data_IF_970964721906
#
_entry.id   IF_970964721906
#
_cell.length_a   1.000
_cell.length_b   1.000
_cell.length_c   1.000
_cell.angle_alpha   90.00
_cell.angle_beta   90.00
_cell.angle_gamma   90.00
#
_symmetry.space_group_name_H-M   'P 1'
#
loop_
_entity.id
_entity.type
_entity.pdbx_description
1 polymer ?
#
# COMPACT_ATOMS: atom_id res chain seq x y z
N UNK A 1 18.57 -40.94 -74.68
CA UNK A 1 17.52 -41.47 -74.67
C UNK A 1 16.86 -40.34 -74.26
N UNK A 2 15.74 -39.95 -75.27
CA UNK A 2 14.95 -40.87 -75.87
C UNK A 2 13.44 -41.34 -74.96
N UNK A 3 12.20 -40.52 -75.40
CA UNK A 3 11.50 -41.07 -76.23
C UNK A 3 11.20 -39.20 -76.23
N UNK A 4 9.86 -38.78 -77.53
CA UNK A 4 9.11 -37.50 -77.47
C UNK A 4 8.32 -38.40 -78.14
N UNK A 5 6.97 -37.56 -77.79
CA UNK A 5 5.55 -37.91 -78.65
C UNK A 5 4.28 -36.96 -78.28
N UNK A 6 3.41 -36.58 -79.01
CA UNK A 6 2.77 -35.06 -79.28
C UNK A 6 1.60 -34.77 -79.91
N UNK A 7 1.04 -33.67 -79.77
CA UNK A 7 0.02 -33.37 -80.57
C UNK A 7 -1.46 -33.31 -80.08
N UNK A 8 -2.41 -32.91 -79.66
CA UNK A 8 -3.47 -31.75 -80.61
C UNK A 8 -4.18 -30.44 -80.38
N UNK A 9 -4.62 -29.70 -81.35
CA UNK A 9 -5.50 -28.36 -80.84
C UNK A 9 -6.94 -28.34 -81.87
N UNK A 10 -7.42 -28.10 -80.28
CA UNK A 10 -8.79 -26.76 -80.85
C UNK A 10 -9.72 -27.57 -81.53
N UNK A 11 -10.87 -26.25 -81.94
CA UNK A 11 -11.62 -25.16 -81.70
C UNK A 11 -12.96 -25.62 -81.19
N UNK A 12 -13.99 -24.43 -80.79
CA UNK A 12 -15.09 -23.81 -81.05
C UNK A 12 -16.19 -24.75 -80.39
N UNK A 13 -17.48 -24.03 -80.52
CA UNK A 13 -18.38 -22.73 -80.14
C UNK A 13 -18.94 -21.90 -78.93
N UNK A 14 -20.25 -20.82 -79.46
CA UNK A 14 -20.92 -20.45 -78.33
C UNK A 14 -22.37 -19.88 -79.07
N UNK A 15 -23.47 -20.36 -78.55
CA UNK A 15 -24.69 -19.39 -78.53
C UNK A 15 -25.54 -19.69 -76.67
N UNK A 16 -26.17 -18.77 -76.29
CA UNK A 16 -27.10 -17.23 -76.33
C UNK A 16 -27.39 -16.76 -75.10
N UNK A 17 -28.53 -16.03 -75.10
CA UNK A 17 -29.69 -15.52 -74.23
C UNK A 17 -30.87 -15.80 -73.66
N UNK A 18 -31.80 -15.29 -72.90
CA UNK A 18 -32.08 -14.29 -72.31
C UNK A 18 -32.51 -13.76 -71.05
N UNK A 19 -32.94 -12.78 -70.56
CA UNK A 19 -33.64 -12.29 -69.36
C UNK A 19 -35.02 -11.94 -69.76
N UNK A 20 -35.78 -11.58 -68.22
CA UNK A 20 -36.55 -10.12 -68.32
C UNK A 20 -36.98 -10.43 -66.84
N UNK A 21 -36.73 -9.16 -65.82
CA UNK A 21 -38.05 -8.14 -65.60
C UNK A 21 -38.22 -8.47 -63.81
N UNK A 22 -38.54 -7.25 -63.24
CA UNK A 22 -39.16 -7.28 -61.61
C UNK A 22 -40.30 -7.47 -61.34
N UNK A 23 -40.67 -8.25 -60.46
CA UNK A 23 -42.10 -7.49 -59.54
C UNK A 23 -41.80 -7.24 -57.82
N UNK A 24 -42.62 -6.83 -57.26
CA UNK A 24 -42.88 -6.33 -55.72
C UNK A 24 -43.25 -6.38 -54.95
N UNK A 25 -42.49 -6.18 -53.73
CA UNK A 25 -42.83 -5.94 -52.03
C UNK A 25 -42.94 -7.45 -51.75
N UNK A 26 -43.25 -7.36 -50.35
CA UNK A 26 -43.21 -6.43 -48.82
C UNK A 26 -41.82 -5.94 -48.44
N UNK A 27 -41.98 -5.23 -47.84
CA UNK A 27 -40.85 -4.99 -46.67
C UNK A 27 -41.77 -6.07 -45.00
N UNK A 28 -40.76 -7.05 -44.84
CA UNK A 28 -40.29 -6.74 -43.41
C UNK A 28 -39.50 -6.24 -42.62
N UNK A 29 -39.78 -5.51 -41.79
CA UNK A 29 -38.11 -5.46 -41.30
C UNK A 29 -37.89 -6.20 -39.50
N UNK A 30 -37.13 -6.95 -40.10
CA UNK A 30 -36.55 -7.49 -38.85
C UNK A 30 -35.82 -6.67 -37.79
N UNK A 31 -36.29 -6.33 -36.90
CA UNK A 31 -35.15 -5.95 -35.79
C UNK A 31 -33.96 -6.32 -35.58
N UNK A 32 -32.75 -6.00 -36.32
CA UNK A 32 -31.69 -6.40 -35.98
C UNK A 32 -31.17 -6.63 -34.73
N UNK A 33 -31.72 -7.30 -33.69
CA UNK A 33 -31.50 -7.09 -32.28
C UNK A 33 -29.96 -7.48 -32.25
N UNK A 34 -28.97 -5.95 -32.39
CA UNK A 34 -27.63 -6.43 -31.53
C UNK A 34 -27.72 -6.39 -29.72
N UNK A 35 -27.97 -7.79 -29.95
CA UNK A 35 -27.86 -8.83 -28.88
C UNK A 35 -26.05 -8.31 -28.31
N UNK A 36 -25.63 -7.05 -27.62
CA UNK A 36 -24.78 -6.29 -27.28
C UNK A 36 -24.48 -7.19 -25.89
N UNK A 37 -23.84 -8.64 -26.14
CA UNK A 37 -23.23 -9.68 -25.03
C UNK A 37 -22.54 -8.14 -24.53
N UNK A 38 -23.11 -8.38 -23.30
CA UNK A 38 -22.36 -7.50 -22.41
C UNK A 38 -21.09 -8.84 -21.67
N UNK A 39 -19.82 -8.47 -21.84
CA UNK A 39 -18.36 -9.61 -21.43
C UNK A 39 -18.37 -8.45 -20.33
N UNK A 40 -19.24 -9.09 -19.46
CA UNK A 40 -19.67 -8.98 -17.95
C UNK A 40 -18.28 -9.23 -16.78
N UNK A 41 -16.61 -8.11 -17.56
CA UNK A 41 -15.97 -8.67 -17.08
C UNK A 41 -15.87 -9.00 -15.09
N UNK A 42 -15.06 -9.48 -14.89
CA UNK A 42 -15.71 -10.07 -13.38
C UNK A 42 -14.77 -8.73 -12.34
N UNK A 43 -14.54 -7.74 -13.16
CA UNK A 43 -13.52 -6.84 -11.85
C UNK A 43 -14.02 -4.98 -12.24
N UNK A 44 -14.51 -4.75 -11.04
CA UNK A 44 -14.98 -3.67 -10.89
C UNK A 44 -13.93 -2.29 -12.30
N UNK A 45 -14.96 -1.87 -12.48
CA UNK A 45 -14.32 -0.89 -13.82
C UNK A 45 -14.43 0.46 -13.27
N UNK A 46 -13.53 1.64 -12.91
CA UNK A 46 -13.81 2.63 -13.02
C UNK A 46 -14.00 3.46 -14.94
N UNK A 47 -15.23 4.39 -14.73
CA UNK A 47 -15.35 4.48 -16.39
C UNK A 47 -15.26 6.18 -15.55
N UNK A 48 -14.45 6.89 -16.61
CA UNK A 48 -13.79 8.57 -16.32
C UNK A 48 -14.23 9.06 -17.39
N UNK A 49 -15.78 9.75 -17.37
CA UNK A 49 -15.68 11.03 -18.42
C UNK A 49 -14.93 12.39 -18.12
N UNK A 50 -14.54 12.71 -19.48
CA UNK A 50 -14.40 14.12 -19.48
C UNK A 50 -14.00 14.87 -20.60
N UNK A 51 -13.54 15.95 -20.68
CA UNK A 51 -12.66 16.84 -19.82
C UNK A 51 -13.51 17.52 -19.11
N UNK A 52 -13.00 17.66 -17.44
CA UNK A 52 -14.12 17.60 -16.32
C UNK A 52 -13.16 19.09 -15.35
N UNK A 53 -13.79 19.23 -14.47
CA UNK A 53 -13.25 20.36 -13.42
C UNK A 53 -13.62 20.48 -12.33
N UNK A 54 -12.84 19.88 -11.35
CA UNK A 54 -13.61 19.48 -10.22
C UNK A 54 -13.05 20.86 -9.23
N UNK A 55 -14.36 20.97 -8.27
CA UNK A 55 -14.42 21.89 -7.29
C UNK A 55 -15.21 21.66 -5.79
N UNK A 56 -14.77 22.46 -4.55
CA UNK A 56 -15.52 21.54 -3.46
C UNK A 56 -14.61 21.42 -2.52
N UNK A 57 -14.55 20.78 -1.43
CA UNK A 57 -13.73 20.21 -0.20
C UNK A 57 -13.62 18.73 -0.49
N UNK A 58 -12.35 18.49 0.12
CA UNK A 58 -12.44 16.88 -0.11
C UNK A 58 -11.68 16.38 1.25
N UNK A 59 -12.70 15.40 2.09
CA UNK A 59 -11.67 15.18 3.70
C UNK A 59 -10.87 13.96 2.77
N UNK A 60 -9.90 13.99 3.90
CA UNK A 60 -8.80 13.65 3.52
C UNK A 60 -8.79 12.14 4.82
N UNK A 61 -8.66 10.67 4.48
CA UNK A 61 -9.04 9.47 5.30
C UNK A 61 -7.47 9.56 6.49
N UNK A 62 -7.65 8.60 7.26
CA UNK A 62 -6.38 8.04 7.95
C UNK A 62 -5.36 7.53 6.70
N UNK A 63 -3.69 7.49 6.86
CA UNK A 63 -2.77 7.00 6.47
C UNK A 63 -2.68 5.49 6.59
N UNK A 64 -3.45 4.61 5.67
CA UNK A 64 -3.30 3.51 5.45
C UNK A 64 -1.64 2.68 6.00
N UNK A 65 -0.94 3.63 5.68
CA UNK A 65 0.76 2.81 6.01
C UNK A 65 0.72 3.04 7.36
N UNK A 66 0.38 3.96 7.91
CA UNK A 66 0.47 4.11 9.52
C UNK A 66 -0.12 3.28 10.09
N UNK A 67 -1.44 3.13 9.51
CA UNK A 67 -1.96 2.08 10.19
C UNK A 67 -2.06 0.42 10.49
N UNK A 68 -1.71 -0.04 8.76
CA UNK A 68 -1.09 -1.41 9.28
C UNK A 68 -0.41 -1.34 10.27
N UNK A 69 0.86 -0.64 10.32
CA UNK A 69 1.73 -1.15 11.68
C UNK A 69 1.68 -0.99 12.54
N UNK A 70 0.32 0.18 13.32
CA UNK A 70 -0.07 0.50 14.84
C UNK A 70 -0.77 -0.80 14.68
N UNK A 71 -1.64 -1.23 13.87
CA UNK A 71 -2.41 -2.71 13.92
C UNK A 71 -1.44 -3.74 13.84
N UNK A 72 -0.15 -3.92 13.31
CA UNK A 72 0.64 -4.92 14.64
C UNK A 72 1.09 -4.76 15.62
N UNK A 73 1.40 -3.13 15.81
CA UNK A 73 2.26 -3.25 17.45
C UNK A 73 1.29 -3.19 18.53
N UNK A 74 -0.07 -3.40 18.09
CA UNK A 74 -1.44 -3.57 19.29
C UNK A 74 -0.93 -5.35 19.65
N UNK A 75 -0.06 -6.08 19.18
CA UNK A 75 0.51 -7.28 19.73
C UNK A 75 1.44 -6.67 20.94
N UNK A 76 2.20 -6.14 20.80
CA UNK A 76 2.85 -5.83 21.90
C UNK A 76 2.51 -5.53 23.47
N UNK A 77 1.22 -4.70 23.04
CA UNK A 77 0.16 -4.60 24.20
C UNK A 77 -0.66 -5.39 25.04
N UNK A 78 -0.96 -5.19 26.15
CA UNK A 78 -1.65 -5.97 27.08
C UNK A 78 -3.23 -5.13 27.08
N UNK A 79 -4.09 -5.56 27.31
CA UNK A 79 -5.30 -4.65 27.39
C UNK A 79 -5.87 -4.54 25.82
N UNK A 80 -7.19 -3.31 25.71
CA UNK A 80 -7.40 -2.69 24.17
C UNK A 80 -7.13 -1.76 24.08
N UNK A 81 -6.10 -1.99 22.83
CA UNK A 81 -5.81 -0.70 21.90
C UNK A 81 -7.13 -0.26 21.35
N UNK A 82 -7.16 1.41 21.16
CA UNK A 82 -8.14 1.89 20.62
C UNK A 82 -7.62 2.97 19.33
N UNK A 83 -8.28 2.60 18.35
CA UNK A 83 -7.36 3.11 17.10
C UNK A 83 -8.52 3.85 16.04
N UNK A 84 -8.29 5.24 16.31
CA UNK A 84 -9.55 6.14 15.20
C UNK A 84 -8.99 6.30 13.85
N UNK A 85 -10.01 6.97 13.33
CA UNK A 85 -9.68 7.61 11.71
C UNK A 85 -8.46 6.20 10.89
N UNK A 86 -9.22 5.13 11.24
CA UNK A 86 -8.55 3.39 10.74
C UNK A 86 -9.64 4.08 8.83
N UNK A 87 -8.41 4.49 7.86
CA UNK A 87 -9.21 3.84 6.93
C UNK A 87 -10.06 2.40 6.26
N UNK A 88 -11.08 2.23 5.66
CA UNK A 88 -12.03 1.30 5.44
C UNK A 88 -11.51 0.44 4.23
N UNK A 89 -10.07 0.05 4.14
CA UNK A 89 -9.92 -0.37 2.95
C UNK A 89 -9.54 -1.99 3.32
N UNK A 90 -9.05 -2.75 2.25
CA UNK A 90 -9.13 -4.21 2.17
C UNK A 90 -8.05 -4.30 2.78
N UNK A 91 -6.31 -3.69 2.68
CA UNK A 91 -5.52 -3.80 3.83
C UNK A 91 -5.58 -3.94 5.28
N UNK A 92 -6.36 -3.09 5.41
CA UNK A 92 -6.98 -3.18 6.72
C UNK A 92 -7.87 -3.78 7.76
N UNK A 93 -8.43 -4.23 6.75
CA UNK A 93 -9.47 -5.64 6.95
C UNK A 93 -8.81 -6.73 6.82
N UNK A 94 -7.74 -6.67 6.39
CA UNK A 94 -7.27 -8.31 6.14
C UNK A 94 -6.22 -8.18 7.34
N UNK A 95 -5.60 -6.97 8.05
CA UNK A 95 -4.63 -7.27 8.69
C UNK A 95 -5.55 -7.38 10.36
N UNK A 96 -7.08 -6.61 10.10
CA UNK A 96 -8.06 -7.61 11.08
C UNK A 96 -8.02 -8.93 11.38
N UNK A 97 -8.39 -9.38 10.38
CA UNK A 97 -7.93 -10.87 10.19
C UNK A 97 -6.92 -11.65 10.85
N UNK A 98 -5.92 -11.00 9.75
CA UNK A 98 -4.45 -11.55 10.69
C UNK A 98 -4.58 -11.63 12.09
N UNK A 99 -4.58 -10.21 12.90
CA UNK A 99 -4.79 -10.06 14.05
C UNK A 99 -5.98 -11.31 14.46
N UNK A 100 -7.12 -11.38 14.08
CA UNK A 100 -8.07 -11.97 14.58
C UNK A 100 -7.77 -13.78 14.75
N UNK A 101 -7.17 -13.96 13.54
CA UNK A 101 -6.53 -15.40 13.43
C UNK A 101 -5.23 -15.89 14.19
N UNK A 102 -4.57 -15.15 15.17
CA UNK A 102 -3.73 -15.32 16.13
C UNK A 102 -4.26 -15.49 17.50
N UNK A 103 -6.09 -15.49 17.68
CA UNK A 103 -6.79 -14.91 18.88
C UNK A 103 -7.00 -13.93 19.46
N UNK A 104 -6.37 -12.59 18.32
CA UNK A 104 -6.88 -11.01 19.54
C UNK A 104 -8.43 -10.64 18.88
N UNK A 105 -9.05 -10.17 20.11
CA UNK A 105 -10.16 -9.72 19.64
C UNK A 105 -10.37 -8.64 18.47
N UNK A 106 -10.63 -8.62 17.90
CA UNK A 106 -11.17 -7.49 16.82
C UNK A 106 -12.37 -6.70 16.11
N UNK A 107 -12.56 -6.02 17.22
CA UNK A 107 -13.88 -5.16 16.96
C UNK A 107 -14.03 -3.50 16.24
N UNK A 108 -14.65 -3.51 14.78
CA UNK A 108 -14.78 -2.42 14.48
C UNK A 108 -15.91 -1.74 14.16
N UNK A 109 -15.82 -0.49 14.06
CA UNK A 109 -16.96 0.72 14.50
C UNK A 109 -16.53 2.13 13.76
N UNK A 110 -17.29 1.81 12.30
CA UNK A 110 -16.99 2.76 11.26
C UNK A 110 -15.45 2.75 11.50
N UNK A 111 -14.91 4.19 11.28
CA UNK A 111 -13.42 4.30 10.76
C UNK A 111 -12.56 4.41 12.41
N UNK A 112 -13.04 3.28 13.15
CA UNK A 112 -12.45 2.69 14.64
C UNK A 112 -11.87 1.56 14.50
N UNK A 113 -11.41 1.23 15.45
CA UNK A 113 -11.00 -0.48 15.52
C UNK A 113 -10.51 -0.31 17.03
N UNK A 114 -11.27 -1.46 17.72
CA UNK A 114 -10.53 -1.62 19.32
C UNK A 114 -9.98 -3.24 19.10
N UNK A 115 -8.97 -3.04 19.49
CA UNK A 115 -7.98 -4.73 19.25
C UNK A 115 -7.39 -4.88 20.96
N UNK A 116 -7.96 -5.85 21.30
CA UNK A 116 -7.47 -6.84 22.39
C UNK A 116 -6.66 -7.89 22.15
N UNK A 117 -5.74 -7.95 22.75
CA UNK A 117 -4.42 -9.06 22.32
C UNK A 117 -4.14 -9.55 23.36
N UNK A 118 -4.90 -10.01 24.62
CA UNK A 118 -4.92 -10.67 25.96
C UNK A 118 -5.98 -12.01 25.90
N UNK A 119 -6.00 -12.36 24.62
CA UNK A 119 -6.76 -13.52 24.00
C UNK A 119 -6.22 -13.98 22.82
N UNK A 120 -4.73 -13.90 22.97
CA UNK A 120 -3.61 -14.30 21.71
C UNK A 120 -3.16 -15.56 21.90
N UNK A 121 -3.46 -16.50 21.44
CA UNK A 121 -3.06 -18.11 22.00
C UNK A 121 -2.09 -19.00 20.85
N UNK A 122 -1.69 -18.12 19.79
CA UNK A 122 -1.37 -18.48 18.78
C UNK A 122 -0.19 -17.81 18.33
N UNK A 123 1.40 -18.38 17.94
CA UNK A 123 2.36 -17.40 17.35
C UNK A 123 2.61 -17.68 15.32
N UNK A 124 1.71 -18.87 15.04
CA UNK A 124 1.28 -18.94 13.33
C UNK A 124 -0.19 -17.94 13.15
N UNK A 125 0.15 -16.74 12.46
CA UNK A 125 -1.18 -16.37 11.78
C UNK A 125 -1.88 -16.89 10.80
N UNK A 126 -2.49 -16.79 9.73
CA UNK A 126 -3.36 -17.71 8.74
C UNK A 126 -2.62 -17.15 7.57
N UNK A 127 -1.71 -17.94 6.64
CA UNK A 127 -1.07 -17.69 5.63
C UNK A 127 -1.81 -17.28 4.34
N UNK A 128 -2.86 -17.48 4.55
CA UNK A 128 -3.88 -16.98 3.29
C UNK A 128 -3.79 -15.37 3.57
N UNK A 129 -4.34 -14.54 4.53
CA UNK A 129 -4.11 -13.55 5.30
C UNK A 129 -2.95 -12.98 5.04
N UNK A 130 -2.07 -13.44 5.41
CA UNK A 130 -0.24 -12.96 5.16
C UNK A 130 -0.08 -12.87 4.02
N UNK A 131 -0.64 -13.78 3.20
CA UNK A 131 -0.31 -13.65 1.45
C UNK A 131 -1.08 -12.61 0.69
N UNK A 132 -2.19 -12.49 0.94
CA UNK A 132 -2.87 -11.29 0.83
C UNK A 132 -2.35 -9.88 0.89
N UNK A 133 -1.66 -9.58 1.56
CA UNK A 133 -0.99 -8.26 1.87
C UNK A 133 0.49 -8.19 2.17
N UNK A 134 1.37 -7.29 1.79
CA UNK A 134 2.98 -7.05 2.31
C UNK A 134 2.62 -6.81 3.72
N UNK A 135 1.85 -5.78 4.16
CA UNK A 135 2.20 -5.39 5.48
C UNK A 135 1.61 -6.47 6.40
N UNK A 136 1.16 -7.72 6.21
CA UNK A 136 0.81 -8.91 6.88
C UNK A 136 2.08 -9.11 7.68
N UNK A 137 3.35 -9.28 6.90
CA UNK A 137 4.52 -9.68 7.50
C UNK A 137 4.92 -9.05 8.78
N UNK A 138 4.37 -7.25 8.42
CA UNK A 138 4.92 -6.72 10.16
C UNK A 138 4.58 -7.51 11.55
N UNK A 139 3.81 -8.62 11.97
CA UNK A 139 3.34 -9.06 12.86
C UNK A 139 4.49 -9.69 13.45
N UNK A 140 5.98 -10.21 12.55
CA UNK A 140 6.54 -10.83 12.76
C UNK A 140 7.57 -10.44 14.18
N UNK A 141 7.69 -8.89 13.84
CA UNK A 141 8.54 -8.25 15.04
C UNK A 141 7.77 -8.71 16.33
N UNK A 142 6.63 -8.13 16.52
CA UNK A 142 5.71 -8.18 18.05
C UNK A 142 5.40 -9.28 18.49
N UNK A 143 5.28 -10.46 17.33
CA UNK A 143 4.73 -11.82 18.20
C UNK A 143 6.22 -12.22 18.41
N UNK A 144 7.44 -12.63 18.18
CA UNK A 144 8.99 -12.89 18.79
C UNK A 144 9.22 -12.18 19.77
N UNK A 145 8.99 -10.87 20.18
CA UNK A 145 9.09 -9.78 21.07
C UNK A 145 8.35 -9.86 22.08
N UNK A 146 6.63 -10.69 22.33
CA UNK A 146 6.04 -10.91 23.23
C UNK A 146 6.19 -12.13 23.52
N UNK A 147 5.91 -13.24 22.64
CA UNK A 147 5.96 -14.57 23.08
C UNK A 147 7.35 -15.46 22.85
N UNK A 148 7.96 -14.59 22.21
CA UNK A 148 9.36 -15.51 22.13
C UNK A 148 9.36 -16.34 20.89
N UNK A 149 8.52 -16.16 19.84
CA UNK A 149 8.45 -17.28 18.66
C UNK A 149 7.29 -16.43 17.56
N UNK A 150 7.89 -16.79 16.07
CA UNK A 150 6.45 -16.39 15.52
C UNK A 150 7.06 -17.26 14.42
N UNK A 151 6.20 -17.68 13.46
CA UNK A 151 6.04 -18.41 12.55
C UNK A 151 4.89 -17.92 10.86
N UNK A 152 5.74 -16.83 10.62
CA UNK A 152 5.07 -16.17 9.51
C UNK A 152 5.18 -16.62 8.11
N UNK A 153 4.05 -16.85 7.21
CA UNK A 153 4.22 -16.79 6.07
C UNK A 153 5.11 -15.66 5.46
N UNK A 154 5.82 -16.20 3.83
CA UNK A 154 6.36 -15.19 2.94
C UNK A 154 5.09 -14.19 2.38
N UNK A 155 5.19 -13.17 2.80
CA UNK A 155 4.45 -11.91 2.07
C UNK A 155 3.83 -12.25 0.41
N UNK A 156 2.57 -12.22 -0.16
CA UNK A 156 2.72 -12.42 -1.53
C UNK A 156 3.49 -11.68 -2.48
N UNK A 157 3.59 -12.53 -3.69
CA UNK A 157 4.30 -11.75 -4.40
C UNK A 157 3.96 -10.75 -5.08
N UNK A 158 4.29 -9.66 -5.08
CA UNK A 158 4.27 -8.03 -5.72
C UNK A 158 4.79 -7.76 -7.15
N UNK A 159 3.58 -7.74 -8.05
CA UNK A 159 4.08 -7.29 -8.87
C UNK A 159 4.86 -5.56 -9.24
N UNK A 160 5.23 -4.84 -8.01
CA UNK A 160 5.91 -3.76 -8.05
C UNK A 160 7.27 -4.09 -8.45
N UNK A 161 7.74 -5.60 -8.55
CA UNK A 161 9.02 -5.76 -8.21
C UNK A 161 9.44 -6.69 -7.01
N UNK A 162 10.62 -6.99 -7.16
CA UNK A 162 11.05 -8.54 -6.25
C UNK A 162 11.69 -7.44 -5.19
N UNK A 163 10.80 -7.77 -3.55
CA UNK A 163 10.87 -7.01 -2.64
C UNK A 163 11.23 -8.04 -1.12
N UNK A 164 12.68 -8.17 -1.34
CA UNK A 164 12.73 -9.22 0.10
C UNK A 164 12.16 -9.18 1.16
N UNK A 165 13.01 -10.04 2.31
CA UNK A 165 12.61 -9.97 3.40
C UNK A 165 13.65 -9.99 4.70
N UNK A 166 15.17 -10.15 3.70
CA UNK A 166 16.20 -10.39 4.06
C UNK A 166 16.60 -9.17 5.67
N UNK A 167 16.33 -7.84 5.28
CA UNK A 167 16.30 -7.21 6.27
C UNK A 167 15.77 -7.32 7.52
N UNK A 168 14.44 -8.07 7.59
CA UNK A 168 13.67 -8.30 8.62
C UNK A 168 14.50 -9.24 9.08
N UNK A 169 14.68 -10.14 8.66
CA UNK A 169 16.09 -11.73 9.12
C UNK A 169 16.70 -10.87 9.72
N UNK A 170 17.58 -10.16 9.23
CA UNK A 170 19.04 -9.82 9.92
C UNK A 170 19.03 -8.85 10.89
N UNK A 171 18.00 -8.15 10.86
CA UNK A 171 17.50 -7.41 11.98
C UNK A 171 17.14 -7.85 13.48
N UNK A 172 16.32 -8.91 12.97
CA UNK A 172 16.12 -9.84 13.93
C UNK A 172 17.09 -10.57 14.84
N UNK A 173 17.72 -11.23 13.79
CA UNK A 173 18.98 -11.57 14.24
C UNK A 173 20.30 -11.03 15.31
N UNK A 174 20.10 -10.12 15.04
CA UNK A 174 21.16 -8.88 15.45
C UNK A 174 20.18 -8.60 16.64
N UNK A 175 19.17 -9.05 17.04
CA UNK A 175 19.02 -8.89 18.53
C UNK A 175 18.49 -10.39 18.99
N UNK A 176 19.19 -11.47 18.39
CA UNK A 176 19.37 -12.48 19.08
C UNK A 176 18.18 -13.78 19.22
N UNK A 177 17.40 -13.40 18.01
CA UNK A 177 16.54 -14.41 17.23
C UNK A 177 17.18 -15.44 16.08
N UNK A 178 17.55 -16.39 16.68
CA UNK A 178 17.86 -17.31 15.46
C UNK A 178 16.28 -17.23 14.57
N UNK A 179 16.45 -17.33 12.88
CA UNK A 179 15.77 -17.06 11.88
C UNK A 179 16.15 -17.65 11.35
N UNK A 180 14.99 -18.64 10.32
CA UNK A 180 14.51 -19.95 9.98
C UNK A 180 13.50 -19.27 8.77
N UNK A 181 13.72 -20.28 7.06
CA UNK A 181 12.91 -20.00 6.08
C UNK A 181 12.57 -21.46 5.95
N UNK A 182 11.52 -21.99 6.32
CA UNK A 182 11.31 -23.31 6.09
C UNK A 182 9.70 -23.00 5.65
N UNK A 183 9.48 -24.34 4.35
CA UNK A 183 8.19 -24.55 3.92
C UNK A 183 7.48 -23.18 3.21
N UNK A 184 8.14 -22.02 2.91
CA UNK A 184 7.88 -20.54 2.22
C UNK A 184 6.94 -19.73 3.51
N UNK A 185 7.71 -20.01 4.61
CA UNK A 185 7.39 -19.35 5.92
C UNK A 185 8.64 -18.77 6.78
N UNK A 186 9.01 -17.98 7.54
CA UNK A 186 9.92 -17.30 8.26
C UNK A 186 9.16 -17.86 9.71
N UNK A 187 10.27 -19.06 9.99
CA UNK A 187 10.57 -19.56 11.29
C UNK A 187 11.32 -18.54 12.03
N UNK A 188 11.02 -18.03 13.29
CA UNK A 188 11.66 -16.73 14.08
C UNK A 188 11.30 -16.92 15.47
N UNK A 189 12.38 -17.67 16.41
CA UNK A 189 12.77 -17.51 18.13
C UNK A 189 14.03 -17.07 18.86
N UNK A 190 13.61 -16.71 19.98
CA UNK A 190 14.61 -15.82 20.90
C UNK A 190 16.06 -17.09 21.26
N UNK A 191 16.78 -17.14 20.86
CA UNK A 191 18.15 -18.08 20.81
C UNK A 191 18.27 -18.16 22.29
N UNK A 192 18.41 -17.38 23.40
CA UNK A 192 17.93 -17.79 24.72
C UNK A 192 16.89 -18.31 25.09
N UNK A 193 15.68 -18.58 24.86
CA UNK A 193 14.80 -19.25 25.21
C UNK A 193 13.98 -18.35 26.15
N UNK A 194 13.85 -16.72 26.20
CA UNK A 194 13.35 -16.30 27.15
C UNK A 194 12.68 -15.14 26.20
N UNK A 195 13.46 -14.38 25.35
CA UNK A 195 12.92 -13.12 24.21
C UNK A 195 13.98 -12.11 23.72
N UNK A 196 13.88 -11.12 22.89
CA UNK A 196 14.91 -10.90 21.97
C UNK A 196 16.13 -9.96 22.78
N UNK A 197 17.08 -9.69 22.62
CA UNK A 197 18.09 -8.77 22.95
C UNK A 197 18.44 -7.27 22.62
N UNK A 198 18.56 -6.37 23.49
CA UNK A 198 19.01 -5.71 22.80
C UNK A 198 20.20 -5.66 22.18
N UNK A 199 20.57 -5.27 20.28
CA UNK A 199 21.48 -4.82 20.20
C UNK A 199 21.83 -3.35 18.91
N UNK A 200 22.93 -3.61 18.19
CA UNK A 200 23.08 -2.53 17.10
C UNK A 200 22.83 -3.16 15.55
N UNK A 201 21.93 -2.35 15.06
CA UNK A 201 21.15 -2.92 13.44
C UNK A 201 21.87 -1.91 12.70
N UNK A 202 22.81 -2.29 11.71
CA UNK A 202 22.33 -0.97 10.41
C UNK A 202 21.89 -1.60 9.33
N UNK A 203 20.80 -0.71 8.51
CA UNK A 203 19.87 -1.09 7.58
C UNK A 203 20.67 -1.07 6.47
N UNK A 204 20.68 -1.55 5.30
CA UNK A 204 21.56 -1.48 3.98
C UNK A 204 21.33 -0.23 2.96
N UNK A 205 19.65 -0.22 3.47
CA UNK A 205 18.60 0.86 2.78
C UNK A 205 17.49 0.99 3.83
N UNK A 206 17.55 2.53 3.93
CA UNK A 206 16.69 3.05 4.50
C UNK A 206 15.17 2.00 4.40
N UNK A 207 14.50 0.91 4.60
CA UNK A 207 13.55 0.13 4.45
C UNK A 207 12.52 0.76 5.41
N UNK A 208 11.49 1.08 4.94
CA UNK A 208 10.15 1.72 5.95
C UNK A 208 10.06 0.39 7.00
N UNK A 209 8.73 -0.72 6.31
CA UNK A 209 8.50 -1.84 7.01
C UNK A 209 9.62 -2.73 7.90
N UNK A 210 10.86 -2.74 7.37
CA UNK A 210 11.76 -3.47 8.23
C UNK A 210 11.97 -2.33 9.28
N UNK A 211 12.33 -1.08 9.66
CA UNK A 211 12.37 0.08 10.25
C UNK A 211 11.02 -0.12 11.43
N UNK A 212 10.13 -0.28 11.12
CA UNK A 212 8.68 -0.67 11.86
C UNK A 212 8.53 -1.91 12.37
N UNK A 213 9.10 -2.84 11.31
CA UNK A 213 8.51 -4.64 12.13
C UNK A 213 10.14 -4.47 13.52
N UNK A 214 11.16 -3.84 13.13
CA UNK A 214 12.44 -3.74 14.06
C UNK A 214 12.23 -2.86 15.25
N UNK A 215 11.49 -1.63 14.99
CA UNK A 215 10.78 -1.17 15.92
C UNK A 215 10.03 -1.97 17.15
N UNK A 216 9.21 -1.95 16.38
CA UNK A 216 8.28 -3.12 17.32
C UNK A 216 9.17 -4.16 18.45
N UNK A 217 9.77 -4.88 17.42
CA UNK A 217 10.77 -6.00 18.30
C UNK A 217 11.58 -5.36 19.26
N UNK A 218 11.92 -4.46 18.72
CA UNK A 218 12.46 -3.55 19.61
C UNK A 218 12.69 -3.12 21.19
N UNK A 219 11.14 -2.77 21.14
CA UNK A 219 10.13 -2.01 22.30
C UNK A 219 10.24 -3.11 23.46
N UNK A 220 10.29 -4.34 23.46
CA UNK A 220 10.47 -5.38 24.42
C UNK A 220 11.75 -6.52 24.85
N UNK A 221 12.74 -5.83 23.49
CA UNK A 221 13.81 -6.67 24.13
C UNK A 221 14.86 -6.28 24.91
N UNK A 222 15.43 -7.10 25.78
CA UNK A 222 16.19 -6.67 26.82
C UNK A 222 17.58 -5.79 26.72
N UNK A 223 17.13 -4.95 27.24
CA UNK A 223 18.42 -4.08 27.16
C UNK A 223 18.24 -3.01 26.04
N UNK A 224 19.04 -2.26 25.49
CA UNK A 224 19.07 -1.29 24.71
C UNK A 224 19.43 -1.74 23.04
N UNK A 225 18.50 -1.14 21.99
CA UNK A 225 18.43 -1.00 20.91
C UNK A 225 19.04 -0.22 20.33
N UNK A 226 20.04 0.02 19.16
CA UNK A 226 20.19 1.18 17.97
C UNK A 226 20.07 1.17 16.75
N UNK A 227 18.84 1.22 16.14
CA UNK A 227 19.00 1.39 14.39
C UNK A 227 19.52 2.10 13.85
N UNK A 228 20.38 2.11 12.79
CA UNK A 228 20.50 3.18 12.21
C UNK A 228 20.72 2.78 10.53
N UNK A 229 20.59 3.53 9.58
CA UNK A 229 20.45 4.24 8.64
C UNK A 229 18.73 3.66 8.45
N UNK A 230 17.83 4.17 9.46
CA UNK A 230 16.40 3.93 9.29
C UNK A 230 15.68 4.91 8.56
N UNK A 231 14.33 4.26 7.61
CA UNK A 231 13.20 4.99 7.68
C UNK A 231 12.75 6.17 8.18
N UNK A 232 12.45 7.54 7.88
CA UNK A 232 12.03 8.74 7.93
C UNK A 232 10.95 9.06 8.03
N UNK A 233 9.80 8.24 7.20
CA UNK A 233 8.72 8.71 6.86
C UNK A 233 7.78 8.91 7.82
N UNK A 234 7.00 9.68 7.92
CA UNK A 234 6.16 10.48 9.07
C UNK A 234 5.58 8.85 9.55
N UNK A 235 4.80 7.72 9.15
CA UNK A 235 4.65 6.80 8.97
C UNK A 235 4.92 5.75 10.38
N UNK A 236 6.65 6.12 10.29
CA UNK A 236 7.51 5.96 11.09
C UNK A 236 7.55 6.57 12.41
N UNK A 237 6.59 7.68 12.57
CA UNK A 237 6.52 8.60 13.31
C UNK A 237 5.57 8.32 14.13
N UNK A 238 4.55 7.94 13.31
CA UNK A 238 3.20 7.72 13.98
C UNK A 238 3.14 6.25 14.63
N UNK A 239 4.01 5.28 14.09
CA UNK A 239 4.20 4.03 14.80
C UNK A 239 5.09 4.45 16.81
N UNK A 240 5.97 5.23 15.89
CA UNK A 240 6.76 5.49 17.81
C UNK A 240 6.48 6.18 18.65
N UNK A 241 5.14 7.24 17.94
CA UNK A 241 4.68 7.66 18.76
C UNK A 241 3.68 6.70 19.62
N UNK A 242 2.73 6.03 18.74
CA UNK A 242 1.82 4.87 19.30
C UNK A 242 2.86 3.73 20.42
N UNK A 243 3.87 3.45 19.95
CA UNK A 243 4.60 2.44 20.89
C UNK A 243 5.17 3.07 22.23
N UNK A 244 5.58 4.71 22.50
CA UNK A 244 5.59 5.31 23.29
C UNK A 244 4.30 5.62 23.73
N UNK A 245 3.19 5.81 23.59
CA UNK A 245 1.89 6.32 24.41
C UNK A 245 1.41 4.99 25.11
N UNK A 246 1.86 3.75 24.39
CA UNK A 246 1.48 2.37 24.78
C UNK A 246 2.73 2.22 26.40
N UNK A 247 3.46 2.84 26.40
CA UNK A 247 4.50 2.71 27.40
C UNK A 247 6.28 2.14 27.22
N UNK A 248 6.29 2.33 25.51
CA UNK A 248 7.56 1.98 25.16
C UNK A 248 8.52 3.15 25.22
N UNK A 249 10.10 3.07 24.92
CA UNK A 249 11.11 4.65 25.13
C UNK A 249 12.08 4.48 23.73
N UNK A 250 11.42 4.23 22.52
CA UNK A 250 11.41 5.06 21.13
C UNK A 250 11.81 6.44 20.98
N UNK A 251 13.21 6.87 20.91
CA UNK A 251 13.92 8.02 20.46
C UNK A 251 14.41 7.97 19.13
N UNK A 252 14.42 9.63 18.60
CA UNK A 252 15.10 9.50 17.58
C UNK A 252 14.17 9.40 16.30
N UNK A 253 13.35 9.32 15.95
CA UNK A 253 11.85 8.59 15.23
C UNK A 253 11.78 9.97 14.11
N UNK A 254 12.02 9.58 13.01
CA UNK A 254 12.37 10.83 11.79
C UNK A 254 13.57 11.37 11.29
N UNK A 255 14.26 11.00 12.49
CA UNK A 255 15.95 11.19 11.64
C UNK A 255 16.56 9.54 11.65
N UNK A 256 17.75 9.71 11.61
CA UNK A 256 18.57 8.32 10.16
C UNK A 256 18.71 7.24 11.76
N UNK A 257 18.52 7.32 12.61
CA UNK A 257 18.58 6.39 13.74
C UNK A 257 17.76 6.41 14.82
N UNK A 258 17.18 5.32 15.50
CA UNK A 258 16.45 5.12 16.32
C UNK A 258 17.33 4.46 17.50
N UNK A 259 16.98 5.11 18.49
CA UNK A 259 17.76 4.92 19.91
C UNK A 259 16.21 4.05 20.98
N UNK A 260 16.35 2.76 21.17
CA UNK A 260 15.23 1.74 21.69
C UNK A 260 15.25 1.36 23.13
N UNK A 261 15.23 1.53 23.94
CA UNK A 261 15.30 1.27 25.73
C UNK A 261 13.74 -0.12 25.36
N UNK A 262 14.10 -1.00 25.68
CA UNK A 262 12.92 -2.16 25.70
C UNK A 262 12.59 -2.57 27.25
N UNK A 263 11.14 -2.40 27.31
CA UNK A 263 10.66 -2.69 28.31
C UNK A 263 9.71 -4.00 28.44
N UNK A 264 9.54 -4.98 29.74
CA UNK A 264 9.15 -6.03 29.66
C UNK A 264 7.68 -6.01 29.30
N UNK A 265 6.67 -5.11 29.44
CA UNK A 265 5.58 -5.01 29.28
C UNK A 265 5.08 -3.77 28.51
N UNK A 266 3.76 -3.65 27.56
CA UNK A 266 3.52 -2.34 27.36
C UNK A 266 1.82 -2.43 27.00
N UNK A 267 1.44 -1.55 27.24
CA UNK A 267 -0.02 -0.85 27.71
C UNK A 267 -0.87 -0.87 26.97
N UNK A 268 -2.45 -0.97 26.30
CA UNK A 268 -3.18 -0.69 25.08
C UNK A 268 -3.37 1.08 25.40
N UNK A 269 -3.07 1.32 24.27
CA UNK A 269 -3.21 3.02 23.90
C UNK A 269 -4.77 3.21 23.40
N UNK A 270 -4.65 5.12 23.37
CA UNK A 270 -5.71 5.36 22.28
C UNK A 270 -4.58 6.16 21.13
N UNK A 271 -4.84 5.89 20.11
CA UNK A 271 -4.60 7.24 19.00
C UNK A 271 -4.98 7.02 18.12
N UNK A 272 -5.00 8.18 17.01
CA UNK A 272 -5.90 8.67 15.71
C UNK A 272 -4.55 8.40 15.01
N UNK A 273 -4.96 7.77 13.75
CA UNK A 273 -4.11 7.76 12.64
C UNK A 273 -4.28 9.02 11.57
N UNK A 274 -3.15 9.62 11.50
CA UNK A 274 -2.74 10.90 10.92
C UNK A 274 -3.22 10.67 9.30
N UNK A 275 -3.62 12.02 8.74
CA UNK A 275 -4.04 11.79 7.50
C UNK A 275 -2.97 11.60 6.23
N UNK A 276 -3.73 10.62 5.45
CA UNK A 276 -2.73 10.07 4.41
C UNK A 276 -2.39 11.05 2.99
N UNK A 277 -1.27 11.38 3.39
CA UNK A 277 -0.43 11.83 2.67
C UNK A 277 -0.07 11.66 1.15
N UNK A 278 -1.06 10.45 0.37
CA UNK A 278 -0.56 9.82 -0.34
C UNK A 278 -1.65 9.84 -1.19
N UNK A 279 -3.06 10.14 -0.33
CA UNK A 279 -4.09 10.20 -0.80
C UNK A 279 -4.30 11.88 -1.18
N UNK A 280 -3.98 12.62 -0.30
CA UNK A 280 -3.84 14.49 -0.67
C UNK A 280 -3.31 14.70 -1.14
N UNK A 281 -2.01 14.52 -1.93
CA UNK A 281 -1.38 14.38 -2.82
C UNK A 281 -2.20 13.61 -4.28
N UNK A 282 -2.61 12.75 -3.77
CA UNK A 282 -3.50 12.46 -5.63
C UNK A 282 -4.34 13.32 -5.48
N UNK A 283 -5.14 14.01 -4.67
CA UNK A 283 -6.25 15.44 -4.57
C UNK A 283 -5.27 16.40 -5.36
N UNK A 284 -4.45 16.64 -4.65
CA UNK A 284 -3.89 17.95 -5.51
C UNK A 284 -3.21 18.12 -6.89
N UNK A 285 -3.10 16.49 -7.10
CA UNK A 285 -2.39 16.05 -8.47
C UNK A 285 -3.39 16.38 -9.61
N UNK A 286 -4.76 15.68 -9.17
CA UNK A 286 -6.03 16.19 -9.94
C UNK A 286 -6.55 17.23 -9.84
N UNK A 287 -6.11 18.22 -9.20
CA UNK A 287 -6.55 19.21 -8.95
C UNK A 287 -5.68 20.26 -10.12
N UNK A 288 -4.45 19.66 -9.71
CA UNK A 288 -3.47 20.47 -11.16
C UNK A 288 -3.95 20.45 -12.50
N UNK A 289 -3.74 19.20 -12.95
CA UNK A 289 -4.13 18.50 -14.26
C UNK A 289 -5.53 18.82 -14.32
N UNK A 290 -6.60 18.90 -14.16
CA UNK A 290 -7.83 19.73 -14.21
C UNK A 290 -7.72 20.96 -14.10
N UNK A 291 -6.82 21.44 -14.11
CA UNK A 291 -6.63 23.29 -13.47
C UNK A 291 -7.57 24.13 -12.73
N UNK A 292 -8.33 23.42 -11.74
CA UNK A 292 -8.93 23.56 -10.65
C UNK A 292 -8.84 24.02 -9.82
N UNK A 293 -9.66 24.23 -8.52
CA UNK A 293 -9.65 24.59 -7.21
C UNK A 293 -10.67 23.95 -6.14
N UNK A 294 -9.80 23.09 -5.65
CA UNK A 294 -10.13 22.46 -4.60
C UNK A 294 -10.14 22.96 -2.99
N UNK A 295 -10.10 22.40 -1.92
CA UNK A 295 -10.07 22.34 -0.43
C UNK A 295 -10.08 21.03 -0.23
N UNK A 296 -8.31 20.64 0.09
CA UNK A 296 -8.17 19.09 0.93
C UNK A 296 -7.90 19.40 2.73
N UNK A 297 -8.62 18.19 3.43
CA UNK A 297 -8.31 18.64 4.88
C UNK A 297 -8.96 17.11 5.68
N UNK A 298 -8.17 16.99 6.49
CA UNK A 298 -7.12 17.40 7.17
C UNK A 298 -5.60 16.99 6.43
N UNK A 299 -4.78 17.86 6.57
CA UNK A 299 -3.50 17.63 6.12
C UNK A 299 -2.05 18.22 7.01
N UNK A 300 -0.86 17.42 6.48
CA UNK A 300 0.37 18.17 7.40
C UNK A 300 0.75 18.56 6.33
N UNK A 301 1.28 19.60 6.02
CA UNK A 301 1.87 20.58 5.24
C UNK A 301 3.39 19.95 4.96
N UNK A 302 4.41 19.96 6.00
CA UNK A 302 5.89 19.38 6.41
C UNK A 302 5.53 17.97 5.74
N UNK A 303 4.79 17.39 6.29
CA UNK A 303 5.03 15.14 5.26
C UNK A 303 5.12 15.83 4.24
N UNK A 304 4.30 16.89 3.10
CA UNK A 304 4.16 17.23 1.90
C UNK A 304 5.06 18.10 0.84
N UNK A 305 6.04 18.42 2.00
CA UNK A 305 6.70 19.77 1.25
C UNK A 305 7.30 19.70 0.14
N UNK A 306 7.84 18.75 0.01
CA UNK A 306 8.42 17.89 -1.59
C UNK A 306 7.89 18.28 -2.77
N UNK A 307 6.25 17.47 -2.67
CA UNK A 307 5.01 17.43 -3.62
C UNK A 307 4.45 18.79 -3.42
N UNK A 308 4.19 20.01 -2.63
CA UNK A 308 3.96 21.35 -2.78
C UNK A 308 5.00 22.08 -3.52
N UNK A 309 6.66 22.00 -3.55
CA UNK A 309 7.68 22.78 -3.93
C UNK A 309 7.52 22.38 -5.46
N UNK A 310 7.63 21.19 -6.00
CA UNK A 310 7.16 20.87 -7.04
C UNK A 310 5.75 20.88 -8.09
N UNK A 311 4.89 21.20 -7.35
CA UNK A 311 3.59 21.82 -7.92
C UNK A 311 3.81 23.39 -7.97
N UNK A 312 4.22 23.62 -7.04
CA UNK A 312 4.14 25.64 -6.82
C UNK A 312 5.26 25.84 -8.01
N UNK A 313 6.19 25.19 -8.20
CA UNK A 313 7.70 25.45 -9.58
C UNK A 313 6.19 24.97 -10.85
N UNK A 314 5.43 24.21 -10.99
CA UNK A 314 4.92 23.78 -12.15
C UNK A 314 3.83 24.98 -12.30
N UNK A 315 3.23 26.17 -11.22
CA UNK A 315 2.57 27.47 -11.22
C UNK A 315 1.38 26.99 -11.00
N UNK A 316 1.26 26.05 -9.82
CA UNK A 316 0.05 25.60 -8.71
C UNK A 316 0.46 27.07 -7.54
N UNK A 317 -0.84 27.96 -7.47
CA UNK A 317 -1.10 28.64 -6.46
C UNK A 317 -1.13 27.48 -4.79
N UNK A 318 -0.62 27.24 -4.12
CA UNK A 318 -1.08 26.63 -3.12
C UNK A 318 -1.09 27.30 -1.83
N UNK A 319 -2.36 27.42 -1.26
CA UNK A 319 -2.60 28.30 -0.20
C UNK A 319 -3.33 27.41 1.29
N UNK A 320 -2.16 27.89 2.15
CA UNK A 320 -2.32 26.77 3.55
C UNK A 320 -4.04 27.98 4.23
N UNK A 321 -4.64 27.45 4.66
CA UNK A 321 -5.70 27.96 5.74
C UNK A 321 -5.60 27.39 7.25
N UNK A 322 -5.88 27.79 7.92
CA UNK A 322 -6.61 27.48 9.36
C UNK A 322 -7.66 27.42 9.44
N UNK A 323 -8.98 26.09 9.29
CA UNK A 323 -9.66 25.98 10.06
C UNK A 323 -10.27 25.30 10.50
N UNK A 324 -10.17 25.16 11.60
CA UNK A 324 -10.36 24.09 12.41
C UNK A 324 -8.74 22.80 12.71
N UNK A 325 -8.58 22.28 11.18
CA UNK A 325 -8.07 21.26 10.66
C UNK A 325 -6.93 22.71 9.47
N UNK A 326 -5.18 22.28 9.48
CA UNK A 326 -5.03 22.62 8.81
C UNK A 326 -5.12 22.29 7.41
N UNK A 327 -5.93 22.85 6.20
CA UNK A 327 -6.10 22.88 4.59
C UNK A 327 -5.80 23.69 3.98
N UNK A 328 -5.47 22.57 2.49
CA UNK A 328 -4.65 23.71 1.23
C UNK A 328 -5.70 23.57 0.24
N UNK A 329 -5.97 24.87 -0.14
CA UNK A 329 -6.59 25.09 -1.14
C UNK A 329 -5.67 25.57 -2.71
N UNK A 330 -5.90 24.25 -3.73
CA UNK A 330 -5.09 25.09 -4.71
C UNK A 330 -6.04 25.85 -5.92
N UNK A 331 -5.14 26.82 -6.45
CA UNK A 331 -5.36 27.51 -7.67
C UNK A 331 -4.84 27.72 -8.66
N UNK A 332 -4.95 28.86 -9.91
CA UNK A 332 -4.31 28.94 -10.98
C UNK A 332 -2.79 29.53 -10.81
N UNK A 333 -1.98 29.37 -12.11
CA UNK A 333 -1.67 28.94 -13.24
C UNK A 333 -0.56 27.83 -13.98
N UNK A 334 -1.33 26.88 -14.09
CA UNK A 334 -0.27 25.51 -15.02
C UNK A 334 0.16 26.62 -16.36
N UNK A 335 2.03 27.42 -16.53
CA UNK A 335 2.12 28.02 -17.87
C UNK A 335 3.12 27.62 -18.28
N UNK A 336 2.44 25.75 -18.46
CA UNK A 336 3.93 25.56 -19.10
C UNK A 336 4.68 25.81 -20.62
N UNK A 337 6.15 26.18 -20.13
CA UNK A 337 6.65 26.31 -21.18
C UNK A 337 7.49 24.66 -21.83
N UNK A 338 7.26 24.61 -23.35
CA UNK A 338 7.53 23.80 -23.54
C UNK A 338 8.86 22.60 -23.19
N UNK A 339 9.74 23.45 -22.65
CA UNK A 339 11.18 22.65 -21.96
C UNK A 339 10.91 22.15 -20.89
N UNK A 340 9.44 22.29 -19.78
CA UNK A 340 9.93 21.41 -18.82
C UNK A 340 9.08 20.06 -18.66
N UNK A 341 8.46 19.26 -19.42
CA UNK A 341 8.12 18.16 -20.34
C UNK A 341 9.25 17.11 -19.90
N UNK A 342 10.85 17.04 -20.73
CA UNK A 342 11.93 16.42 -20.15
C UNK A 342 12.64 16.39 -18.73
N UNK A 343 12.48 17.64 -17.99
CA UNK A 343 12.53 17.50 -16.75
C UNK A 343 11.71 16.83 -15.99
N UNK A 344 10.69 16.73 -15.80
CA UNK A 344 9.82 15.92 -15.31
C UNK A 344 10.00 14.46 -15.40
N UNK A 345 9.99 13.99 -16.43
CA UNK A 345 10.37 12.70 -17.01
C UNK A 345 11.67 11.93 -16.43
N UNK A 346 12.97 12.95 -16.47
CA UNK A 346 14.03 12.72 -15.69
C UNK A 346 13.75 12.50 -14.30
N UNK A 347 13.32 13.17 -13.39
CA UNK A 347 13.33 13.06 -12.06
C UNK A 347 13.39 11.64 -11.77
N UNK A 348 12.01 11.39 -12.48
CA UNK A 348 12.03 9.48 -11.86
C UNK A 348 13.12 8.89 -12.53
N UNK A 349 13.94 8.88 -12.63
CA UNK A 349 15.17 7.90 -13.41
C UNK A 349 16.22 8.56 -12.82
N UNK A 350 16.49 9.09 -11.63
CA UNK A 350 17.74 8.68 -11.11
C UNK A 350 17.04 7.61 -9.98
N UNK A 351 17.83 6.67 -10.24
CA UNK A 351 18.39 5.73 -9.34
C UNK A 351 19.55 6.09 -8.37
#
# INVERSE_FOLDING_TARGET
>A
MASCSTFNLSPSSKPTKPLPHYLLKPLIHEPETETRTQIQTPYPKLIVTGPSKLSGRVPISGSKNSALPILAATLCCSGTSKIHNVPNLFDTRTMASVLASLGAKVEVFNNEMLVNTDGVDSVEPNSDEIRKIRGGFFVIGPLVARFGEAVVALPGGCNIGTRPVDLYIRGLQALGAVVELRDGKVQAYAANGRGLVGGSFQLDYASVGATETLMMAACMADGMTVLSNVAREPEVVDLARFLNDSGACVEGAGSNQLVIKGKPLLHGSECVIAADRIEAGTFMLAAAITRSCISISPVIPCQMSCLIHKLSAAGCKIRFQQFLDVGVKICKALRLRQAHILGFLQIFNRK
#
